data_IF_886672875607
#
_entry.id   IF_886672875607
#
_cell.length_a   1.000
_cell.length_b   1.000
_cell.length_c   1.000
_cell.angle_alpha   90.00
_cell.angle_beta   90.00
_cell.angle_gamma   90.00
#
_symmetry.space_group_name_H-M   'P 1'
#
loop_
_entity.id
_entity.type
_entity.pdbx_description
1 polymer ?
#
# COMPACT_ATOMS: atom_id res chain seq x y z
N UNK A 1 2.82 24.93 9.37
CA UNK A 1 1.35 24.75 10.01
C UNK A 1 1.44 23.10 10.54
N UNK A 2 0.20 23.16 11.54
CA UNK A 2 0.51 21.83 11.96
C UNK A 2 -0.99 21.50 11.08
N UNK A 3 -1.03 19.89 10.75
CA UNK A 3 -2.37 19.37 10.31
C UNK A 3 -3.15 19.29 11.04
N UNK A 4 -4.27 19.49 10.98
CA UNK A 4 -5.76 19.67 12.29
C UNK A 4 -5.75 17.92 12.40
N UNK A 5 -6.73 17.58 14.05
CA UNK A 5 -6.51 16.44 13.89
C UNK A 5 -7.25 15.12 13.24
N UNK A 6 -8.53 16.07 12.71
CA UNK A 6 -9.61 15.36 11.67
C UNK A 6 -8.46 14.97 10.61
N UNK A 7 -7.37 15.63 9.65
CA UNK A 7 -6.73 15.59 8.98
C UNK A 7 -5.80 14.02 9.55
N UNK A 8 -4.73 14.34 10.34
CA UNK A 8 -4.31 13.13 10.75
C UNK A 8 -5.06 11.78 11.05
N UNK A 9 -6.47 12.07 11.63
CA UNK A 9 -7.45 10.53 11.82
C UNK A 9 -7.81 10.17 10.12
N UNK A 10 -7.86 11.21 9.15
CA UNK A 10 -8.52 10.59 8.32
C UNK A 10 -7.24 9.73 7.60
N UNK A 11 -5.60 10.92 7.53
CA UNK A 11 -4.86 9.95 7.02
C UNK A 11 -4.22 8.52 7.52
N UNK A 12 -4.55 8.23 9.11
CA UNK A 12 -4.47 7.47 9.94
C UNK A 12 -5.30 6.43 9.42
N UNK A 13 -6.54 6.71 9.00
CA UNK A 13 -7.45 5.28 8.48
C UNK A 13 -7.45 5.07 6.62
N UNK A 14 -6.59 5.84 5.99
CA UNK A 14 -6.47 6.02 4.69
C UNK A 14 -5.26 4.80 5.17
N UNK A 15 -4.22 5.31 5.78
CA UNK A 15 -3.32 4.30 5.92
C UNK A 15 -3.21 2.37 6.30
N UNK A 16 -4.43 2.56 7.51
CA UNK A 16 -4.87 1.07 7.94
C UNK A 16 -5.66 0.56 6.86
N UNK A 17 -6.63 1.07 6.04
CA UNK A 17 -7.26 0.46 4.81
C UNK A 17 -6.51 -0.17 4.04
N UNK A 18 -5.63 0.68 3.40
CA UNK A 18 -4.81 0.34 2.80
C UNK A 18 -3.72 -0.95 3.11
N UNK A 19 -3.09 -1.05 4.71
CA UNK A 19 -2.78 -2.04 4.83
C UNK A 19 -3.73 -3.47 5.38
N UNK A 20 -4.97 -3.32 5.68
CA UNK A 20 -6.02 -4.25 5.22
C UNK A 20 -6.69 -5.14 3.90
N UNK A 21 -6.66 -3.93 3.37
CA UNK A 21 -6.50 -4.53 1.87
C UNK A 21 -5.53 -5.39 1.51
N UNK A 22 -4.21 -4.92 1.41
CA UNK A 22 -3.18 -5.47 1.17
C UNK A 22 -3.30 -7.40 2.48
N UNK A 23 -3.44 -7.13 3.33
CA UNK A 23 -3.30 -8.37 3.61
C UNK A 23 -4.54 -9.09 3.02
N UNK A 24 -5.27 -9.17 3.07
CA UNK A 24 -6.84 -9.50 2.22
C UNK A 24 -6.39 -9.82 1.22
N UNK A 25 -6.04 -9.29 0.07
CA UNK A 25 -5.86 -9.73 -1.07
C UNK A 25 -4.24 -10.17 -1.63
N UNK A 26 -3.71 -10.39 -0.15
CA UNK A 26 -2.11 -11.29 -0.55
C UNK A 26 -2.66 -12.21 -1.21
N UNK A 27 -1.92 -12.38 -2.75
CA UNK A 27 -1.61 -13.92 -2.98
C UNK A 27 0.13 -13.88 -3.19
N UNK A 28 0.32 -14.91 -2.52
CA UNK A 28 1.52 -15.25 -2.69
C UNK A 28 1.80 -15.71 -4.03
N UNK A 29 2.69 -15.39 -4.74
CA UNK A 29 3.22 -15.26 -6.17
C UNK A 29 3.72 -16.94 -5.94
N UNK A 30 3.40 -17.69 -7.35
CA UNK A 30 3.92 -19.05 -7.21
C UNK A 30 5.27 -18.76 -7.55
N UNK A 31 6.57 -18.41 -7.07
CA UNK A 31 7.50 -18.62 -7.20
C UNK A 31 8.42 -19.94 -6.83
N UNK A 32 8.33 -20.48 -7.88
CA UNK A 32 9.20 -21.92 -7.93
C UNK A 32 10.81 -21.67 -7.35
N UNK A 33 10.95 -21.09 -6.43
CA UNK A 33 12.18 -20.83 -5.31
C UNK A 33 12.63 -22.24 -4.60
N UNK A 34 13.34 -22.91 -5.53
CA UNK A 34 13.43 -24.51 -5.06
C UNK A 34 14.40 -24.19 -3.65
N UNK A 35 15.82 -23.49 -4.13
CA UNK A 35 16.67 -23.26 -3.18
C UNK A 35 16.51 -22.31 -1.83
N UNK A 36 15.40 -21.57 -2.10
CA UNK A 36 14.95 -20.39 -1.20
C UNK A 36 14.00 -22.01 0.02
N UNK A 37 13.28 -22.47 -0.45
CA UNK A 37 12.51 -23.28 0.28
C UNK A 37 13.41 -24.35 0.91
N UNK A 38 14.70 -24.88 -0.41
CA UNK A 38 15.38 -25.86 0.93
C UNK A 38 16.42 -25.25 2.02
N UNK A 39 16.62 -24.03 1.51
CA UNK A 39 17.55 -23.36 2.49
C UNK A 39 16.78 -23.00 3.96
N UNK A 40 15.73 -21.88 3.62
CA UNK A 40 14.80 -21.37 5.12
C UNK A 40 13.13 -22.15 5.13
N UNK A 41 12.91 -22.75 4.16
CA UNK A 41 11.62 -23.89 4.51
C UNK A 41 10.67 -22.96 3.87
N UNK A 42 9.25 -23.85 3.92
CA UNK A 42 8.18 -23.56 2.78
C UNK A 42 7.82 -21.98 4.12
N UNK A 43 7.41 -22.58 5.57
CA UNK A 43 7.16 -21.27 6.41
C UNK A 43 7.85 -20.16 6.44
N UNK A 44 9.04 -19.90 6.31
CA UNK A 44 10.01 -18.53 6.55
C UNK A 44 9.96 -17.73 4.86
N UNK A 45 10.17 -18.63 4.05
CA UNK A 45 9.82 -18.26 3.00
C UNK A 45 8.58 -17.12 2.77
N UNK A 46 7.44 -18.15 3.23
CA UNK A 46 6.24 -17.67 2.97
C UNK A 46 6.00 -16.21 3.61
N UNK A 47 6.40 -16.27 4.91
CA UNK A 47 6.38 -14.86 5.44
C UNK A 47 7.55 -14.11 5.27
N UNK A 48 8.87 -14.43 4.45
CA UNK A 48 9.77 -13.45 3.64
C UNK A 48 9.05 -12.92 2.84
N UNK A 49 8.57 -13.73 1.96
CA UNK A 49 7.63 -12.96 0.79
C UNK A 49 6.23 -11.83 1.00
N UNK A 50 5.51 -12.06 2.06
CA UNK A 50 4.45 -11.42 2.98
C UNK A 50 5.70 -10.28 3.32
N UNK A 51 6.28 -10.20 3.98
CA UNK A 51 7.09 -8.71 4.23
C UNK A 51 7.99 -8.11 3.69
N UNK A 52 8.40 -8.80 2.72
CA UNK A 52 8.90 -7.87 1.27
C UNK A 52 8.10 -7.50 0.46
N UNK A 53 6.58 -8.05 0.31
CA UNK A 53 5.42 -7.63 -0.65
C UNK A 53 4.97 -6.40 -0.32
N UNK A 54 4.95 -6.04 1.41
CA UNK A 54 4.27 -5.17 2.35
C UNK A 54 5.40 -4.33 2.23
N UNK A 55 6.55 -4.16 2.50
CA UNK A 55 7.84 -3.29 2.19
C UNK A 55 7.71 -2.58 1.01
N UNK A 56 7.87 -3.32 -0.24
CA UNK A 56 7.89 -2.94 -1.27
C UNK A 56 6.64 -1.93 -1.68
N UNK A 57 5.51 -2.31 -1.87
CA UNK A 57 4.28 -1.29 -1.42
C UNK A 57 4.29 -0.45 -0.62
N UNK A 58 4.82 -0.33 0.39
CA UNK A 58 4.35 0.64 1.26
C UNK A 58 5.77 1.56 0.96
N UNK A 59 7.01 1.40 0.80
CA UNK A 59 7.40 2.49 0.36
C UNK A 59 7.43 3.42 -1.29
N UNK A 60 6.68 2.62 -1.84
CA UNK A 60 6.27 3.62 -3.51
C UNK A 60 4.79 3.84 -3.28
N UNK A 61 4.08 2.78 -2.89
CA UNK A 61 2.47 3.15 -3.30
C UNK A 61 1.41 3.78 -2.11
N UNK A 62 2.00 4.39 -1.00
CA UNK A 62 1.22 4.71 0.18
C UNK A 62 1.39 6.27 0.01
N UNK A 63 2.59 6.50 -0.58
CA UNK A 63 2.60 8.32 -0.73
C UNK A 63 1.53 8.85 -1.20
N UNK A 64 1.16 8.55 -2.58
CA UNK A 64 0.36 8.45 -3.10
C UNK A 64 -1.36 8.66 -2.74
N UNK A 65 -2.49 7.61 -2.09
CA UNK A 65 -3.56 7.90 -1.23
C UNK A 65 -2.62 9.03 -0.09
N UNK A 66 -2.05 8.95 0.40
CA UNK A 66 -1.78 10.01 1.52
C UNK A 66 -1.51 11.12 0.53
N UNK A 67 -0.85 11.31 0.30
CA UNK A 67 -1.03 13.04 -0.74
C UNK A 67 -2.43 13.44 -1.42
N UNK A 68 -3.22 11.92 -2.04
CA UNK A 68 -4.76 13.09 -2.56
C UNK A 68 -5.98 13.34 -0.80
N UNK A 69 -5.31 12.26 0.11
CA UNK A 69 -6.09 12.46 1.10
C UNK A 69 -5.78 13.67 1.85
N UNK A 70 -4.39 14.23 2.30
CA UNK A 70 -4.04 15.46 2.32
C UNK A 70 -4.68 16.29 1.68
N UNK A 71 -4.49 16.38 0.21
CA UNK A 71 -5.03 17.44 -0.66
C UNK A 71 -6.29 17.68 -0.61
N UNK A 72 -7.09 16.43 -0.54
CA UNK A 72 -8.94 16.61 -0.16
C UNK A 72 -9.10 17.73 0.94
N UNK A 73 -7.70 16.79 2.06
CA UNK A 73 -8.77 17.49 3.51
C UNK A 73 -7.87 18.67 4.21
N UNK A 74 -6.74 19.00 3.59
CA UNK A 74 -6.20 20.85 3.70
C UNK A 74 -7.26 21.69 2.42
N UNK A 75 -7.01 21.16 1.24
CA UNK A 75 -7.04 22.07 -0.16
C UNK A 75 -8.86 21.69 -0.44
N UNK A 76 -9.64 21.51 1.07
CA UNK A 76 -11.22 22.33 -0.09
C UNK A 76 -11.16 23.63 0.19
N UNK A 77 -10.39 23.99 0.01
CA UNK A 77 -10.49 25.66 0.20
C UNK A 77 -8.50 25.93 -1.01
N UNK A 78 -7.94 25.06 -1.99
CA UNK A 78 -7.04 25.30 -2.69
C UNK A 78 -6.72 24.94 -3.63
N UNK A 79 -7.37 23.34 -3.95
CA UNK A 79 -7.02 22.71 -5.06
C UNK A 79 -9.01 22.02 -5.96
N UNK A 80 -9.21 22.21 -6.72
CA UNK A 80 -10.15 21.53 -7.40
C UNK A 80 -10.65 19.97 -7.42
N UNK A 81 -9.43 18.97 -7.69
CA UNK A 81 -9.16 18.10 -8.66
C UNK A 81 -7.97 17.59 -7.70
N UNK A 82 -7.93 16.32 -7.35
CA UNK A 82 -6.64 15.72 -6.51
C UNK A 82 -7.21 14.53 -7.60
N UNK A 83 -6.10 13.72 -8.14
CA UNK A 83 -6.19 12.45 -8.76
C UNK A 83 -5.11 11.28 -8.57
N UNK A 84 -5.05 10.19 -8.79
CA UNK A 84 -4.03 9.16 -8.89
C UNK A 84 -3.50 9.29 -10.20
N UNK A 85 -1.78 9.20 -10.33
CA UNK A 85 -1.29 9.22 -10.94
C UNK A 85 -1.12 7.83 -12.15
N UNK A 86 -1.29 6.61 -11.47
CA UNK A 86 -0.72 5.52 -11.78
C UNK A 86 -2.07 4.73 -11.84
N UNK A 87 -2.96 4.22 -13.24
CA UNK A 87 -3.67 2.70 -13.23
C UNK A 87 -2.67 1.84 -12.83
N UNK A 88 -3.45 1.24 -11.19
CA UNK A 88 -2.51 0.08 -11.23
C UNK A 88 -2.96 -1.18 -12.56
N UNK A 89 -2.21 -1.50 -13.53
CA UNK A 89 -2.63 -2.40 -14.83
C UNK A 89 -3.89 -3.01 -14.70
N UNK A 90 -4.44 -2.44 -15.17
CA UNK A 90 -6.11 -3.33 -15.83
C UNK A 90 -5.73 -4.86 -16.15
N UNK A 91 -6.27 -5.95 -15.18
CA UNK A 91 -5.92 -7.15 -15.75
C UNK A 91 -6.90 -7.32 -17.08
N UNK A 92 -5.94 -7.95 -18.21
CA UNK A 92 -6.78 -9.15 -19.00
C UNK A 92 -6.96 -8.34 -20.37
N UNK A 93 -5.54 -8.94 -21.71
CA UNK A 93 -6.25 -9.12 -22.47
C UNK A 93 -5.56 -11.03 -22.55
#
# INVERSE_FOLDING_TARGET
MALSKDQIKSVENTIANRLRKKMNTYNPEPAVMPFHIKLLGKDRLALYSFIHSIKTNFGTTIFEPVAISLALTLALSRFKVAKFQTKSGTQSI
#
